data_IF_675081900776
#
_entry.id   IF_675081900776
#
_cell.length_a   1.000
_cell.length_b   1.000
_cell.length_c   1.000
_cell.angle_alpha   90.00
_cell.angle_beta   90.00
_cell.angle_gamma   90.00
#
_symmetry.space_group_name_H-M   'P 1'
#
loop_
_entity.id
_entity.type
_entity.pdbx_description
1 polymer ?
#
# COMPACT_ATOMS: atom_id res chain seq x y z
N UNK A 1 29.65 -21.14 25.24
CA UNK A 1 29.13 -22.22 26.26
C UNK A 1 28.82 -22.94 24.47
N UNK A 2 28.90 -24.58 24.63
CA UNK A 2 28.07 -25.38 23.82
C UNK A 2 26.80 -25.53 24.57
N UNK A 3 25.85 -25.53 23.32
CA UNK A 3 24.48 -25.79 24.13
C UNK A 3 23.45 -27.27 23.55
N UNK A 4 22.68 -28.22 24.73
CA UNK A 4 22.32 -29.25 23.89
C UNK A 4 20.81 -28.70 23.01
N UNK A 5 20.49 -29.98 22.47
CA UNK A 5 19.26 -29.42 22.06
C UNK A 5 18.43 -28.88 22.47
N UNK A 6 18.06 -29.38 23.88
CA UNK A 6 16.72 -28.71 24.38
C UNK A 6 17.20 -27.03 24.73
N UNK A 7 17.91 -26.94 24.90
CA UNK A 7 18.82 -25.32 25.62
C UNK A 7 18.70 -24.67 24.01
N UNK A 8 18.89 -25.08 23.07
CA UNK A 8 18.85 -24.91 21.50
C UNK A 8 17.44 -24.39 21.31
N UNK A 9 16.30 -25.18 21.32
CA UNK A 9 14.97 -25.07 20.86
C UNK A 9 14.22 -23.98 21.71
N UNK A 10 14.74 -24.03 23.24
CA UNK A 10 14.04 -23.25 23.93
C UNK A 10 14.22 -21.49 24.18
N UNK A 11 15.63 -21.49 23.35
CA UNK A 11 16.19 -20.08 23.11
C UNK A 11 14.85 -18.64 22.94
N UNK A 12 14.68 -17.97 23.38
CA UNK A 12 14.21 -16.73 23.34
C UNK A 12 14.06 -16.13 22.68
N UNK A 13 15.59 -15.68 22.60
CA UNK A 13 16.19 -14.86 21.42
C UNK A 13 17.99 -15.52 21.43
N UNK A 14 17.41 -16.96 20.06
CA UNK A 14 18.37 -17.06 19.83
C UNK A 14 19.43 -16.43 18.97
N UNK A 15 19.38 -15.03 18.22
CA UNK A 15 20.31 -14.16 17.97
C UNK A 15 21.34 -13.72 18.61
N UNK A 16 20.82 -13.42 20.14
CA UNK A 16 21.97 -12.84 20.87
C UNK A 16 23.22 -14.27 21.04
N UNK A 17 23.03 -14.90 21.70
CA UNK A 17 23.47 -16.27 21.89
C UNK A 17 24.47 -17.00 20.71
N UNK A 18 23.68 -16.83 19.40
CA UNK A 18 24.37 -17.51 18.23
C UNK A 18 24.86 -16.27 16.90
N UNK A 19 25.19 -15.04 17.56
CA UNK A 19 25.37 -13.86 16.62
C UNK A 19 26.28 -13.54 15.99
N UNK A 20 27.51 -14.32 16.29
CA UNK A 20 28.37 -14.30 15.62
C UNK A 20 28.71 -15.85 15.06
N UNK A 21 30.04 -15.46 14.37
CA UNK A 21 30.94 -16.45 13.63
C UNK A 21 31.18 -18.32 14.55
N UNK A 22 32.01 -17.85 16.14
CA UNK A 22 32.27 -18.28 16.76
C UNK A 22 31.63 -19.22 17.45
N UNK A 23 30.45 -18.71 17.75
CA UNK A 23 29.42 -19.50 18.44
C UNK A 23 28.26 -20.02 17.85
N UNK A 24 28.31 -20.13 16.09
CA UNK A 24 27.94 -21.01 15.10
C UNK A 24 28.42 -22.07 15.28
N UNK A 25 29.74 -21.63 15.20
CA UNK A 25 30.87 -23.14 15.05
C UNK A 25 30.81 -23.55 15.52
N UNK A 26 30.92 -23.05 17.36
CA UNK A 26 31.11 -24.04 18.61
C UNK A 26 30.09 -24.88 18.58
N UNK A 27 28.58 -25.15 18.10
CA UNK A 27 27.60 -25.28 18.14
C UNK A 27 26.80 -26.17 17.26
N UNK A 28 28.24 -26.02 15.98
CA UNK A 28 27.74 -26.58 15.01
C UNK A 28 27.30 -27.87 14.72
N UNK A 29 27.84 -28.89 15.48
CA UNK A 29 27.64 -30.41 15.79
C UNK A 29 26.13 -30.63 16.17
N UNK A 30 25.83 -29.66 17.34
CA UNK A 30 24.04 -30.11 17.67
C UNK A 30 23.03 -29.35 16.88
N UNK A 31 23.23 -28.30 16.41
CA UNK A 31 22.88 -27.48 15.12
C UNK A 31 22.43 -28.50 14.44
N UNK A 32 23.60 -29.31 13.67
CA UNK A 32 22.98 -30.40 12.42
C UNK A 32 22.46 -31.50 13.06
N UNK A 33 22.39 -31.63 14.37
CA UNK A 33 21.53 -32.55 14.57
C UNK A 33 19.97 -32.59 14.30
N UNK A 34 19.48 -31.00 14.51
CA UNK A 34 18.04 -30.78 14.52
C UNK A 34 17.40 -31.17 12.91
N UNK A 35 16.39 -31.68 13.37
CA UNK A 35 15.47 -31.83 12.76
C UNK A 35 15.39 -30.63 11.24
N UNK A 36 15.09 -30.73 10.10
CA UNK A 36 14.82 -29.79 9.04
C UNK A 36 13.91 -28.77 9.40
N UNK A 37 12.52 -29.09 10.25
CA UNK A 37 11.30 -28.35 10.67
C UNK A 37 12.07 -27.27 11.98
N UNK A 38 12.84 -28.06 13.04
CA UNK A 38 13.66 -27.39 13.87
C UNK A 38 14.78 -26.34 13.33
N UNK A 39 15.60 -26.71 12.44
CA UNK A 39 16.66 -25.87 11.90
C UNK A 39 15.59 -24.71 11.10
N UNK A 40 14.89 -24.70 10.51
CA UNK A 40 13.72 -23.86 10.07
C UNK A 40 13.43 -22.98 10.96
N UNK A 41 12.63 -23.57 11.52
CA UNK A 41 11.98 -22.61 12.95
C UNK A 41 13.39 -21.78 13.92
N UNK A 42 14.67 -22.03 14.19
CA UNK A 42 15.69 -21.56 14.84
C UNK A 42 16.56 -20.73 13.70
N UNK A 43 16.77 -20.59 12.64
CA UNK A 43 17.04 -19.92 11.52
C UNK A 43 16.11 -18.86 11.20
N UNK A 44 14.98 -19.09 11.33
CA UNK A 44 13.59 -18.07 10.88
C UNK A 44 13.50 -17.28 12.17
N UNK A 45 14.02 -17.46 13.63
CA UNK A 45 13.96 -16.85 14.53
C UNK A 45 15.19 -15.81 14.65
N UNK A 46 16.86 -16.38 14.79
CA UNK A 46 18.01 -15.52 14.33
C UNK A 46 17.74 -14.65 13.50
N UNK A 47 17.15 -14.89 12.29
CA UNK A 47 17.28 -14.12 11.06
C UNK A 47 16.09 -12.86 11.24
N UNK A 48 15.03 -13.16 11.96
CA UNK A 48 14.18 -12.13 11.98
C UNK A 48 14.47 -11.62 13.62
N UNK A 49 15.06 -11.52 14.60
CA UNK A 49 15.62 -11.50 15.75
C UNK A 49 17.40 -10.14 15.20
N UNK A 50 17.39 -10.37 14.26
CA UNK A 50 18.67 -9.35 13.69
C UNK A 50 18.81 -8.04 13.39
N UNK A 51 19.19 -7.12 13.85
CA UNK A 51 18.96 -5.38 13.83
C UNK A 51 19.75 -5.27 12.69
N UNK A 52 18.54 -4.56 12.39
CA UNK A 52 19.00 -3.84 10.54
C UNK A 52 20.70 -3.31 10.52
N UNK A 53 21.06 -2.66 11.53
CA UNK A 53 22.03 -2.20 11.36
C UNK A 53 23.27 -3.67 11.55
N UNK A 54 22.83 -4.54 11.89
CA UNK A 54 23.67 -5.55 11.76
C UNK A 54 23.81 -6.59 11.02
N UNK A 55 22.73 -6.73 10.44
CA UNK A 55 21.93 -7.95 9.11
C UNK A 55 23.37 -7.56 8.46
N UNK A 56 23.91 -6.43 7.29
CA UNK A 56 24.75 -7.26 6.44
C UNK A 56 26.24 -7.60 7.01
N UNK A 57 26.81 -7.07 8.27
CA UNK A 57 28.07 -7.90 8.99
C UNK A 57 27.30 -9.27 9.58
N UNK A 58 26.06 -9.76 9.79
CA UNK A 58 25.80 -11.27 9.86
C UNK A 58 26.12 -11.92 8.45
N UNK A 59 25.95 -11.41 7.37
CA UNK A 59 26.36 -12.11 6.20
C UNK A 59 27.96 -12.63 6.00
N UNK A 60 28.49 -11.82 6.67
CA UNK A 60 30.03 -11.80 7.14
C UNK A 60 30.04 -13.24 7.43
N UNK A 61 29.40 -13.81 8.61
CA UNK A 61 29.97 -14.84 9.92
C UNK A 61 29.25 -15.94 8.98
N UNK A 62 27.72 -15.82 8.50
CA UNK A 62 27.61 -16.97 7.43
C UNK A 62 28.39 -17.76 6.58
N UNK A 63 28.84 -16.40 6.04
CA UNK A 63 29.54 -16.77 4.89
C UNK A 63 31.00 -17.66 5.45
N UNK A 64 31.35 -16.90 6.36
CA UNK A 64 32.99 -17.79 7.25
C UNK A 64 32.87 -19.11 7.57
N UNK A 65 31.66 -19.20 8.01
CA UNK A 65 30.70 -21.12 8.20
C UNK A 65 30.50 -21.74 7.00
N UNK A 66 30.33 -21.39 6.43
CA UNK A 66 30.18 -22.25 5.27
C UNK A 66 31.52 -22.69 4.55
N UNK A 67 32.68 -21.60 4.56
CA UNK A 67 33.76 -22.28 3.83
C UNK A 67 34.37 -23.34 4.66
N UNK A 68 33.71 -23.68 6.20
CA UNK A 68 34.22 -24.17 6.80
C UNK A 68 33.62 -25.65 6.81
N UNK A 69 32.55 -26.05 6.45
CA UNK A 69 31.44 -26.93 6.47
C UNK A 69 31.68 -27.62 4.34
N UNK A 70 32.10 -28.29 4.24
CA UNK A 70 31.56 -28.65 2.52
C UNK A 70 30.45 -29.84 2.53
N UNK A 71 29.73 -29.77 3.45
CA UNK A 71 28.28 -30.56 3.14
C UNK A 71 27.06 -29.46 2.85
N UNK A 72 26.22 -30.07 1.88
CA UNK A 72 25.09 -29.15 1.51
C UNK A 72 23.72 -28.98 2.83
N UNK A 73 23.79 -29.81 3.54
CA UNK A 73 22.47 -30.43 4.32
C UNK A 73 22.91 -29.74 5.89
N UNK A 74 23.70 -28.49 5.65
CA UNK A 74 23.76 -27.92 7.26
C UNK A 74 23.25 -27.13 7.61
N UNK A 75 23.19 -26.76 9.32
CA UNK A 75 22.11 -26.04 9.41
C UNK A 75 22.79 -24.76 8.98
N UNK A 76 23.98 -24.52 8.63
CA UNK A 76 24.81 -23.21 7.98
C UNK A 76 23.62 -22.80 6.70
N UNK A 77 23.36 -23.91 5.46
CA UNK A 77 22.96 -23.93 4.77
C UNK A 77 21.45 -23.35 4.92
N UNK A 78 20.57 -23.91 5.82
CA UNK A 78 19.27 -23.60 6.03
C UNK A 78 19.76 -21.86 6.23
N UNK A 79 20.23 -21.12 7.43
CA UNK A 79 20.52 -20.44 8.26
C UNK A 79 20.47 -19.28 6.78
N UNK A 80 21.57 -19.29 5.74
CA UNK A 80 22.10 -18.44 4.65
C UNK A 80 21.10 -18.51 3.65
N UNK A 81 19.62 -19.84 3.02
CA UNK A 81 18.79 -19.28 2.87
C UNK A 81 17.99 -18.91 3.62
N UNK A 82 17.55 -18.38 4.88
CA UNK A 82 16.71 -17.55 5.53
C UNK A 82 17.28 -16.24 5.84
N UNK A 83 18.66 -16.20 5.45
CA UNK A 83 18.86 -14.33 5.40
C UNK A 83 18.74 -14.37 3.99
N UNK A 84 18.94 -14.78 2.89
CA UNK A 84 18.54 -14.90 1.62
C UNK A 84 17.08 -14.30 1.29
N UNK A 85 16.40 -14.83 1.97
CA UNK A 85 15.06 -14.69 1.78
C UNK A 85 14.62 -13.06 2.75
N UNK A 86 14.99 -13.06 4.11
CA UNK A 86 14.95 -11.52 4.42
C UNK A 86 15.73 -10.20 3.61
N UNK A 87 17.05 -10.77 2.84
CA UNK A 87 17.59 -9.81 2.10
C UNK A 87 16.93 -9.46 0.72
N UNK A 88 16.28 -10.47 0.02
CA UNK A 88 15.47 -10.35 -1.16
C UNK A 88 14.14 -9.22 -0.99
N UNK A 89 13.64 -9.67 0.46
CA UNK A 89 12.57 -8.68 0.53
C UNK A 89 13.20 -7.66 0.89
N UNK A 90 14.31 -7.57 1.54
CA UNK A 90 14.69 -5.73 1.69
C UNK A 90 15.27 -4.84 0.56
N UNK A 91 15.55 -6.03 -0.48
CA UNK A 91 15.87 -5.53 -1.43
C UNK A 91 15.07 -4.97 -2.36
N UNK A 92 13.57 -4.90 -2.28
CA UNK A 92 12.35 -4.89 -2.75
C UNK A 92 12.22 -2.90 -2.05
N UNK A 93 12.85 -2.94 -0.83
CA UNK A 93 12.64 -1.24 -0.40
C UNK A 93 13.44 -0.71 -0.83
N UNK A 94 14.75 -1.14 -0.80
CA UNK A 94 15.93 -0.54 -1.52
C UNK A 94 15.92 0.10 -2.44
N UNK A 95 15.56 1.99 -2.34
CA UNK A 95 15.64 2.65 -3.46
C UNK A 95 16.74 2.91 -4.35
N UNK A 96 17.62 2.34 -4.66
CA UNK A 96 18.89 2.35 -5.09
C UNK A 96 18.58 1.08 -6.18
N UNK A 97 17.84 0.03 -5.97
CA UNK A 97 17.54 -1.29 -6.92
C UNK A 97 16.40 -0.82 -7.83
N UNK A 98 16.79 -0.77 -9.03
CA UNK A 98 16.42 0.44 -10.03
C UNK A 98 15.35 -0.99 -10.83
N UNK A 99 14.79 -2.07 -10.54
CA UNK A 99 14.51 -3.08 -11.31
C UNK A 99 14.74 -4.14 -9.89
N UNK A 100 13.56 -4.04 -8.86
CA UNK A 100 12.77 -5.07 -7.90
C UNK A 100 12.00 -6.35 -8.22
N UNK A 101 10.94 -5.75 -9.37
CA UNK A 101 10.33 -6.81 -10.25
C UNK A 101 11.27 -7.93 -10.51
N UNK A 102 12.52 -7.82 -10.82
CA UNK A 102 13.39 -8.89 -11.78
C UNK A 102 13.45 -10.41 -10.75
N UNK A 103 13.12 -9.96 -9.33
CA UNK A 103 13.07 -10.87 -8.29
C UNK A 103 12.06 -12.36 -8.52
N UNK A 104 10.87 -11.25 -9.53
CA UNK A 104 9.77 -12.13 -9.76
C UNK A 104 9.79 -12.64 -11.16
N UNK A 105 11.07 -12.65 -11.94
CA UNK A 105 11.13 -12.66 -13.17
C UNK A 105 11.97 -13.71 -13.37
N UNK A 106 12.00 -14.36 -14.92
CA UNK A 106 13.26 -15.28 -15.34
C UNK A 106 13.64 -16.44 -15.06
N UNK A 107 14.48 -17.19 -15.40
CA UNK A 107 14.52 -18.46 -15.26
C UNK A 107 15.10 -18.79 -13.47
N UNK A 108 15.87 -17.89 -12.79
CA UNK A 108 15.81 -18.06 -11.36
C UNK A 108 14.96 -17.57 -10.92
N UNK A 109 13.86 -17.06 -10.85
CA UNK A 109 12.36 -17.22 -10.33
C UNK A 109 12.65 -18.45 -9.37
N UNK A 110 12.38 -18.84 -8.03
CA UNK A 110 12.05 -19.74 -7.26
C UNK A 110 11.37 -19.38 -5.98
N UNK A 111 9.99 -19.46 -6.08
CA UNK A 111 9.19 -19.40 -4.45
C UNK A 111 9.52 -20.21 -3.84
N UNK A 112 10.37 -21.45 -4.04
CA UNK A 112 10.29 -21.90 -2.91
C UNK A 112 10.88 -22.12 -1.71
N UNK A 113 11.97 -20.71 -1.34
CA UNK A 113 12.94 -20.17 -0.28
C UNK A 113 11.92 -19.46 0.60
N UNK A 114 10.61 -18.65 -0.02
CA UNK A 114 10.26 -18.27 0.42
C UNK A 114 8.84 -18.62 1.20
N UNK A 115 8.44 -19.97 0.82
CA UNK A 115 7.02 -20.75 1.34
C UNK A 115 8.38 -21.49 2.52
N UNK A 116 9.06 -22.10 2.46
CA UNK A 116 9.96 -22.61 3.47
C UNK A 116 10.51 -21.72 4.40
N UNK A 117 10.22 -20.41 4.35
CA UNK A 117 10.47 -19.49 5.25
C UNK A 117 9.28 -18.52 5.48
N UNK A 118 8.07 -19.00 5.16
CA UNK A 118 6.79 -18.62 5.11
C UNK A 118 6.52 -17.29 6.24
N UNK A 119 7.45 -17.78 7.46
CA UNK A 119 7.04 -17.00 8.58
C UNK A 119 7.74 -15.74 8.54
N UNK A 120 9.16 -16.23 8.42
CA UNK A 120 9.69 -15.31 8.74
C UNK A 120 9.52 -14.10 7.12
N UNK A 121 9.15 -14.46 6.42
CA UNK A 121 8.85 -14.05 5.00
C UNK A 121 7.45 -12.61 5.24
N UNK A 122 6.53 -13.35 6.45
CA UNK A 122 5.72 -12.70 6.48
C UNK A 122 5.90 -11.40 7.57
N UNK A 123 6.74 -11.85 8.31
CA UNK A 123 7.32 -10.63 9.43
C UNK A 123 7.91 -9.61 8.88
N UNK A 124 8.98 -9.91 7.69
CA UNK A 124 9.44 -8.72 6.73
C UNK A 124 8.77 -8.23 5.78
N UNK A 125 8.17 -8.75 6.00
CA UNK A 125 6.57 -7.72 4.91
C UNK A 125 5.39 -7.10 5.68
N UNK A 126 5.30 -7.45 6.58
CA UNK A 126 4.37 -6.46 7.42
C UNK A 126 4.82 -5.02 8.03
N UNK A 127 3.69 -4.22 7.81
CA UNK A 127 3.81 -3.08 7.68
C UNK A 127 4.57 -2.31 6.04
N UNK A 128 5.24 -2.74 4.87
CA UNK A 128 5.86 -2.70 4.68
C UNK A 128 5.53 -2.83 2.91
N UNK A 129 4.32 -3.54 3.06
CA UNK A 129 3.45 -3.89 1.81
C UNK A 129 3.01 -2.77 0.72
N UNK A 130 2.41 -1.55 1.15
CA UNK A 130 2.13 -0.82 0.19
C UNK A 130 3.31 -0.45 -0.48
N UNK A 131 4.26 0.06 0.34
CA UNK A 131 5.30 0.23 -0.12
C UNK A 131 6.46 -0.04 -1.29
N UNK A 132 6.60 -1.07 -1.00
CA UNK A 132 6.51 -2.25 -1.61
C UNK A 132 5.71 -2.58 -3.55
N UNK A 133 4.64 -2.67 -3.15
CA UNK A 133 3.37 -2.57 -4.00
C UNK A 133 3.73 -1.66 -5.19
N UNK A 134 3.69 -0.37 -4.19
CA UNK A 134 3.88 0.80 -4.90
C UNK A 134 5.31 1.27 -5.84
N UNK A 135 6.15 0.46 -4.71
CA UNK A 135 8.07 0.35 -5.87
C UNK A 135 7.71 -0.55 -6.87
N UNK A 136 7.52 -1.46 -6.69
CA UNK A 136 7.20 -2.51 -7.77
C UNK A 136 6.42 -1.98 -8.87
N UNK A 137 5.36 -1.29 -8.56
CA UNK A 137 4.25 -0.97 -9.85
C UNK A 137 5.09 0.20 -10.43
N UNK A 138 5.43 1.08 -9.67
CA UNK A 138 6.75 2.30 -10.43
C UNK A 138 7.92 1.85 -11.42
N UNK A 139 8.75 0.47 -11.03
CA UNK A 139 9.59 0.10 -11.68
C UNK A 139 9.11 -0.98 -12.61
N UNK A 140 7.96 -1.85 -12.89
CA UNK A 140 7.77 -3.01 -13.55
C UNK A 140 7.37 -2.41 -15.48
N UNK A 141 7.88 -2.59 -16.03
CA UNK A 141 7.13 -2.48 -17.57
C UNK A 141 5.84 -3.13 -17.73
N UNK A 142 5.12 -2.42 -18.37
CA UNK A 142 3.98 -2.89 -18.57
C UNK A 142 3.81 -4.34 -18.93
N UNK A 143 4.59 -4.85 -20.24
CA UNK A 143 4.78 -5.96 -20.85
C UNK A 143 4.52 -7.23 -19.37
N UNK A 144 5.52 -6.57 -18.61
CA UNK A 144 5.81 -7.79 -17.37
C UNK A 144 4.90 -7.99 -15.97
N UNK A 145 3.77 -6.51 -15.94
CA UNK A 145 3.02 -6.64 -14.92
C UNK A 145 1.95 -8.10 -14.94
N UNK A 146 1.44 -8.87 -15.47
CA UNK A 146 0.62 -9.50 -15.41
C UNK A 146 1.32 -10.91 -14.93
N UNK A 147 2.69 -11.14 -15.28
CA UNK A 147 3.51 -12.08 -14.96
C UNK A 147 4.11 -11.83 -13.27
N UNK A 148 4.62 -10.71 -13.57
CA UNK A 148 5.22 -10.11 -11.71
C UNK A 148 3.75 -10.60 -10.70
N UNK A 149 2.75 -9.61 -10.74
CA UNK A 149 2.04 -10.42 -10.13
C UNK A 149 1.11 -11.43 -9.71
N UNK A 150 1.35 -11.93 -11.25
CA UNK A 150 1.32 -13.94 -10.75
C UNK A 150 2.42 -14.19 -9.94
N UNK A 151 3.77 -14.30 -10.51
CA UNK A 151 4.72 -14.63 -9.78
C UNK A 151 4.80 -13.95 -7.69
N UNK A 152 4.00 -13.01 -7.53
CA UNK A 152 4.13 -12.47 -6.50
C UNK A 152 2.81 -13.34 -5.25
N UNK A 153 1.98 -13.52 -6.36
CA UNK A 153 0.72 -14.11 -5.85
C UNK A 153 1.04 -15.56 -5.41
N UNK A 154 1.90 -16.24 -6.08
CA UNK A 154 2.78 -17.86 -6.20
C UNK A 154 3.50 -17.78 -4.90
N UNK A 155 3.80 -16.42 -4.90
CA UNK A 155 5.51 -16.45 -3.65
C UNK A 155 5.04 -16.16 -2.50
N UNK A 156 4.07 -15.30 -2.53
CA UNK A 156 3.40 -14.86 -1.42
C UNK A 156 1.54 -15.63 -0.91
N UNK A 157 1.42 -16.58 -0.70
CA UNK A 157 -0.16 -17.28 -1.00
C UNK A 157 -0.83 -16.64 0.22
N UNK A 158 -2.29 -15.61 -0.26
CA UNK A 158 -2.51 -15.31 1.06
C UNK A 158 -2.32 -14.40 1.84
N UNK A 159 -1.15 -13.72 1.10
CA UNK A 159 -1.07 -12.28 2.22
C UNK A 159 -1.91 -11.29 1.41
N UNK A 160 -1.27 -9.97 2.14
CA UNK A 160 -1.97 -9.18 1.55
C UNK A 160 -1.07 -8.11 0.51
N UNK A 161 0.26 -8.24 0.53
CA UNK A 161 1.19 -8.29 -0.01
C UNK A 161 0.52 -8.24 -1.94
N UNK A 162 0.16 -9.42 -2.17
CA UNK A 162 -0.20 -9.97 -3.65
C UNK A 162 -1.59 -9.00 -3.75
N UNK A 163 -2.75 -8.76 -3.22
CA UNK A 163 -3.89 -7.75 -3.04
C UNK A 163 -3.06 -6.37 -3.74
N UNK A 164 -2.22 -5.85 -2.81
CA UNK A 164 -1.29 -4.34 -2.84
C UNK A 164 -1.17 -4.31 -4.41
N UNK A 165 -0.45 -5.12 -4.24
CA UNK A 165 0.28 -5.07 -6.00
C UNK A 165 -0.57 -5.03 -6.97
N UNK A 166 -1.32 -5.74 -6.97
CA UNK A 166 -2.75 -5.77 -8.27
C UNK A 166 -3.35 -4.83 -8.06
N UNK A 167 -3.93 -3.96 -6.97
CA UNK A 167 -4.01 -2.45 -7.32
C UNK A 167 -3.16 -2.16 -7.72
N UNK A 168 -2.07 -1.65 -6.89
CA UNK A 168 -1.36 -0.98 -7.83
C UNK A 168 -1.10 -1.21 -8.87
N UNK A 169 -0.90 -2.10 -9.80
CA UNK A 169 -0.42 -2.19 -11.18
C UNK A 169 -1.97 -1.74 -11.66
N UNK A 170 -3.05 -1.96 -10.58
CA UNK A 170 -4.77 -0.84 -12.35
C UNK A 170 -4.42 0.11 -11.65
N UNK A 171 -4.02 0.59 -10.66
CA UNK A 171 -3.73 1.88 -10.44
C UNK A 171 -2.92 2.66 -11.67
N UNK A 172 -1.59 1.99 -11.67
CA UNK A 172 -0.55 2.70 -12.82
C UNK A 172 -1.05 3.20 -13.98
N UNK A 173 -1.48 1.61 -14.71
CA UNK A 173 -2.33 1.22 -15.96
C UNK A 173 -3.64 2.62 -15.91
N UNK A 174 -4.58 2.84 -15.00
CA UNK A 174 -5.44 4.01 -14.91
C UNK A 174 -4.90 4.97 -15.12
N UNK A 175 -3.45 5.61 -14.37
CA UNK A 175 -2.96 6.60 -14.53
C UNK A 175 -2.41 6.80 -16.30
N UNK A 176 -1.77 5.75 -16.51
CA UNK A 176 -1.22 5.66 -18.10
C UNK A 176 -2.48 6.33 -18.77
N UNK A 177 -3.13 5.48 -19.08
CA UNK A 177 -4.36 5.57 -19.53
C UNK A 177 -5.20 6.40 -19.65
N UNK A 178 -5.45 6.48 -18.58
CA UNK A 178 -6.70 7.59 -18.17
C UNK A 178 -6.47 8.95 -18.17
N UNK A 179 -5.27 8.69 -16.57
CA UNK A 179 -5.06 10.70 -15.96
C UNK A 179 -4.23 10.92 -17.02
N UNK A 180 -3.15 10.69 -17.76
CA UNK A 180 -2.20 11.14 -18.49
C UNK A 180 -2.64 11.11 -20.33
N UNK A 181 -3.89 10.48 -20.54
CA UNK A 181 -4.39 9.90 -21.63
C UNK A 181 -5.10 11.50 -22.22
N UNK A 182 -6.20 11.23 -22.83
CA UNK A 182 -7.04 12.21 -23.60
C UNK A 182 -7.96 12.65 -23.11
N UNK A 183 -8.43 11.57 -22.27
CA UNK A 183 -10.08 11.71 -21.21
C UNK A 183 -9.59 11.66 -19.80
N UNK A 184 -9.47 12.72 -19.00
CA UNK A 184 -8.73 12.41 -17.40
C UNK A 184 -10.09 11.81 -16.36
N UNK A 185 -10.97 12.44 -16.76
CA UNK A 185 -12.87 12.64 -16.31
C UNK A 185 -12.70 10.94 -16.48
N UNK A 186 -12.60 10.02 -17.09
CA UNK A 186 -12.69 8.67 -16.99
C UNK A 186 -12.09 7.97 -15.91
N UNK A 187 -10.71 8.27 -15.45
CA UNK A 187 -9.99 8.13 -14.05
C UNK A 187 -11.15 7.81 -12.48
N UNK A 188 -11.81 9.31 -12.41
CA UNK A 188 -12.80 8.84 -11.27
C UNK A 188 -13.85 8.93 -11.42
N UNK A 189 -14.11 8.57 -12.68
CA UNK A 189 -16.10 8.10 -13.28
C UNK A 189 -15.29 6.70 -13.01
N UNK A 190 -14.35 5.73 -13.17
CA UNK A 190 -14.31 4.29 -13.52
C UNK A 190 -14.35 3.57 -11.78
N UNK A 191 -15.12 2.45 -12.53
CA UNK A 191 -15.49 1.45 -11.44
C UNK A 191 -14.17 1.17 -10.74
N UNK A 192 -13.00 1.25 -10.82
CA UNK A 192 -11.52 1.23 -10.43
C UNK A 192 -11.22 2.14 -9.73
N UNK A 193 -12.05 3.15 -9.91
CA UNK A 193 -11.99 4.61 -8.82
C UNK A 193 -11.93 4.42 -7.41
N UNK A 194 -10.89 3.82 -7.01
CA UNK A 194 -11.11 4.12 -5.08
C UNK A 194 -9.82 4.92 -3.99
N UNK A 195 -10.96 5.96 -3.52
CA UNK A 195 -9.76 7.07 -3.25
C UNK A 195 -9.29 6.55 -1.98
N UNK A 196 -9.44 5.06 -1.14
CA UNK A 196 -8.17 4.93 -0.46
C UNK A 196 -7.25 4.39 -0.54
N UNK A 197 -7.33 3.67 -2.06
CA UNK A 197 -6.35 3.49 -2.86
C UNK A 197 -5.06 4.44 -3.59
N UNK A 198 -5.93 5.31 -3.65
CA UNK A 198 -5.30 6.64 -4.25
C UNK A 198 -4.21 7.49 -3.11
N UNK A 199 -4.93 7.05 -1.56
CA UNK A 199 -4.27 7.77 -0.75
C UNK A 199 -2.79 6.72 -0.60
N UNK A 200 -3.02 5.37 -0.38
CA UNK A 200 -1.89 4.48 -0.18
C UNK A 200 -0.75 4.73 -1.26
N UNK A 201 -0.96 4.72 -2.22
CA UNK A 201 -0.49 4.48 -3.43
C UNK A 201 0.27 6.77 -4.12
N UNK A 202 -0.06 7.57 -3.19
CA UNK A 202 -0.19 8.80 -3.28
C UNK A 202 1.55 9.19 -3.80
N UNK A 203 2.59 8.27 -3.39
CA UNK A 203 3.75 8.41 -4.04
C UNK A 203 4.01 8.07 -5.56
N UNK A 204 3.26 7.44 -5.88
CA UNK A 204 3.11 6.66 -7.30
C UNK A 204 2.44 8.11 -7.93
N UNK A 205 1.50 8.56 -7.65
CA UNK A 205 0.77 9.69 -8.25
C UNK A 205 2.07 10.70 -8.54
N UNK A 206 2.78 11.45 -7.25
CA UNK A 206 3.72 12.46 -7.29
C UNK A 206 4.73 11.97 -8.29
N UNK A 207 5.22 10.83 -8.75
CA UNK A 207 6.13 10.39 -9.56
C UNK A 207 6.03 10.08 -11.25
N UNK A 208 4.28 9.43 -11.37
CA UNK A 208 4.14 9.80 -12.69
C UNK A 208 3.35 11.27 -13.03
N UNK A 209 2.98 11.79 -12.44
CA UNK A 209 2.75 12.76 -12.56
C UNK A 209 2.93 14.38 -12.49
N UNK A 210 4.22 13.97 -12.40
CA UNK A 210 5.30 15.76 -12.48
C UNK A 210 5.47 15.81 -13.53
N UNK A 211 4.96 17.31 -13.55
CA UNK A 211 5.32 17.98 -14.71
C UNK A 211 4.29 18.07 -15.84
N UNK A 212 3.02 17.05 -15.47
CA UNK A 212 1.41 16.97 -16.36
C UNK A 212 0.58 18.03 -15.56
N UNK A 213 0.61 18.14 -14.15
CA UNK A 213 -0.64 18.54 -13.88
C UNK A 213 -1.62 19.95 -13.84
N UNK A 214 -0.25 20.55 -14.74
CA UNK A 214 -1.46 21.67 -15.37
C UNK A 214 -2.56 20.84 -16.44
N UNK A 215 -1.46 20.52 -17.57
CA UNK A 215 -2.25 19.77 -18.69
C UNK A 215 -3.29 18.90 -18.14
N UNK A 216 -3.66 18.33 -17.48
CA UNK A 216 -4.45 17.45 -16.82
C UNK A 216 -5.61 18.45 -16.30
N UNK A 217 -4.98 19.80 -15.40
CA UNK A 217 -6.44 20.30 -14.79
C UNK A 217 -7.07 20.94 -16.23
N UNK A 218 -6.27 21.52 -17.59
CA UNK A 218 -6.74 22.32 -18.34
C UNK A 218 -7.69 21.02 -19.02
N UNK A 219 -7.55 19.99 -19.76
CA UNK A 219 -8.23 18.86 -19.87
C UNK A 219 -9.08 18.89 -18.97
N UNK A 220 -9.54 18.34 -17.65
CA UNK A 220 -10.30 18.58 -16.75
C UNK A 220 -11.71 19.96 -16.87
N UNK A 221 -10.76 21.36 -16.77
CA UNK A 221 -11.59 22.11 -17.18
C UNK A 221 -12.35 22.31 -18.72
N UNK A 222 -11.70 21.37 -20.18
CA UNK A 222 -12.56 21.26 -20.85
C UNK A 222 -13.64 20.53 -21.19
N UNK A 223 -13.87 19.88 -19.98
CA UNK A 223 -15.03 19.21 -20.01
C UNK A 223 -16.19 19.70 -20.37
N UNK A 224 -16.81 19.52 -21.10
CA UNK A 224 -18.58 20.18 -21.71
C UNK A 224 -19.68 19.74 -20.49
N UNK A 225 -19.66 18.90 -19.55
CA UNK A 225 -20.49 18.43 -18.78
C UNK A 225 -20.40 18.93 -17.52
N UNK A 226 -21.08 20.06 -16.87
CA UNK A 226 -20.77 20.70 -15.73
C UNK A 226 -20.91 19.97 -14.32
N UNK A 227 -22.07 18.72 -14.26
CA UNK A 227 -21.99 17.99 -13.48
C UNK A 227 -20.68 16.26 -13.15
N UNK A 228 -19.92 16.24 -14.36
CA UNK A 228 -19.41 15.50 -14.73
C UNK A 228 -17.89 16.27 -13.85
N UNK A 229 -17.47 18.04 -14.34
CA UNK A 229 -16.53 18.67 -13.74
C UNK A 229 -16.65 18.82 -12.01
N UNK A 230 -18.14 18.90 -11.63
CA UNK A 230 -18.06 19.29 -10.29
C UNK A 230 -18.11 17.95 -9.98
N UNK A 231 -18.35 16.66 -10.01
CA UNK A 231 -17.76 15.65 -9.42
C UNK A 231 -16.77 15.40 -9.30
N UNK A 232 -15.47 15.28 -10.61
CA UNK A 232 -14.25 14.98 -10.36
C UNK A 232 -13.71 16.41 -9.39
N UNK A 233 -14.43 17.67 -9.61
CA UNK A 233 -13.76 18.40 -8.57
C UNK A 233 -13.58 18.33 -6.90
N UNK A 234 -14.80 17.72 -6.25
CA UNK A 234 -15.21 17.12 -5.29
C UNK A 234 -14.16 16.23 -4.78
N UNK A 235 -13.95 14.84 -6.31
CA UNK A 235 -13.03 13.50 -6.32
C UNK A 235 -11.46 14.34 -5.94
N UNK A 236 -11.49 15.36 -6.29
CA UNK A 236 -9.97 15.59 -6.39
C UNK A 236 -9.73 16.54 -4.24
N UNK A 237 -10.90 17.33 -4.32
CA UNK A 237 -10.96 17.72 -3.01
C UNK A 237 -10.74 16.50 -1.94
N UNK A 238 -11.49 15.51 -2.01
CA UNK A 238 -11.41 14.30 -1.04
C UNK A 238 -9.91 13.69 -0.93
N UNK A 239 -9.21 13.98 -2.24
CA UNK A 239 -7.77 13.64 -2.12
C UNK A 239 -6.76 14.57 -1.40
N UNK A 240 -6.98 15.82 -1.23
CA UNK A 240 -6.85 16.95 -0.63
C UNK A 240 -6.41 16.86 0.99
N UNK A 241 -6.68 15.24 1.25
CA UNK A 241 -6.45 15.46 3.07
C UNK A 241 -5.92 15.86 4.21
N UNK A 242 -4.45 16.56 3.39
CA UNK A 242 -3.40 17.28 4.38
C UNK A 242 -3.15 18.39 3.33
N UNK A 243 -3.83 19.42 4.64
CA UNK A 243 -3.53 20.74 4.12
C UNK A 243 -1.96 21.55 4.26
N UNK A 244 -1.36 20.56 4.66
CA UNK A 244 0.14 21.22 4.19
C UNK A 244 1.07 20.30 3.26
N UNK A 245 0.34 19.72 2.30
CA UNK A 245 1.21 19.12 0.84
C UNK A 245 0.89 19.62 -0.02
N UNK A 246 1.94 21.28 -0.41
CA UNK A 246 1.67 21.74 -1.38
C UNK A 246 2.27 20.89 -2.87
N UNK A 247 2.90 19.69 -2.41
CA UNK A 247 3.60 18.81 -3.25
C UNK A 247 2.69 17.87 -3.20
N UNK A 248 1.10 17.57 -3.26
CA UNK A 248 0.12 16.64 -3.69
C UNK A 248 -0.23 16.94 -5.11
N UNK A 249 0.22 16.09 -6.33
CA UNK A 249 -0.23 16.26 -7.60
C UNK A 249 -1.98 16.55 -7.63
N UNK A 250 -2.96 16.46 -6.63
CA UNK A 250 -3.81 16.41 -7.26
C UNK A 250 -4.58 17.62 -6.58
N UNK A 251 -3.51 18.89 -5.47
CA UNK A 251 -4.00 19.77 -5.53
C UNK A 251 -3.57 20.87 -6.54
N UNK A 252 -2.61 20.36 -6.72
CA UNK A 252 -2.04 21.09 -8.06
C UNK A 252 -3.00 21.17 -9.58
N UNK A 253 -3.20 19.84 -9.70
CA UNK A 253 -4.55 19.57 -10.77
C UNK A 253 -5.26 20.81 -10.47
N UNK A 254 -6.13 20.51 -9.06
CA UNK A 254 -7.01 21.06 -8.83
C UNK A 254 -7.09 22.85 -8.91
N UNK A 255 -6.27 23.23 -8.52
CA UNK A 255 -5.34 24.78 -8.76
C UNK A 255 -5.37 25.09 -9.80
N UNK A 256 -5.25 24.58 -11.05
CA UNK A 256 -4.87 24.46 -12.72
C UNK A 256 -6.69 24.87 -12.82
N UNK A 257 -7.26 23.58 -12.53
CA UNK A 257 -8.67 23.71 -13.04
C UNK A 257 -9.34 24.72 -12.67
N UNK A 258 -9.09 25.15 -11.08
CA UNK A 258 -10.16 26.60 -10.45
C UNK A 258 -9.23 27.67 -11.86
N UNK A 259 -8.11 28.15 -11.83
CA UNK A 259 -7.14 29.01 -12.27
C UNK A 259 -7.80 29.73 -13.60
N UNK A 260 -8.42 28.26 -14.42
CA UNK A 260 -8.70 28.89 -16.07
C UNK A 260 -10.06 29.09 -15.56
N UNK A 261 -10.98 28.37 -15.01
CA UNK A 261 -12.45 28.79 -14.75
C UNK A 261 -12.58 30.17 -14.33
N UNK A 262 -11.66 30.52 -13.67
CA UNK A 262 -11.59 32.29 -13.49
C UNK A 262 -11.25 33.16 -14.43
N UNK A 263 -10.46 32.48 -15.25
CA UNK A 263 -9.89 33.26 -16.18
C UNK A 263 -10.78 33.31 -18.04
N UNK A 264 -11.21 32.28 -18.01
CA UNK A 264 -12.77 32.24 -18.90
C UNK A 264 -13.87 32.72 -18.57
N UNK A 265 -14.14 33.10 -17.37
CA UNK A 265 -15.31 34.01 -16.69
C UNK A 265 -15.08 35.23 -16.97
N UNK A 266 -13.79 36.01 -16.82
CA UNK A 266 -13.44 37.36 -17.16
C UNK A 266 -13.46 37.46 -18.55
N UNK A 267 -13.08 36.47 -19.21
CA UNK A 267 -13.22 37.01 -20.77
C UNK A 267 -15.04 36.82 -21.72
N UNK A 268 -15.70 35.87 -21.25
CA UNK A 268 -17.87 35.90 -21.10
C UNK A 268 -17.92 37.55 -20.45
N UNK A 269 -17.22 37.81 -19.24
CA UNK A 269 -17.81 38.57 -18.08
C UNK A 269 -17.81 39.81 -18.86
N UNK A 270 -16.45 40.08 -20.27
CA UNK A 270 -16.07 41.64 -20.73
C UNK A 270 -16.95 41.76 -22.03
N UNK A 271 -18.34 41.74 -22.09
CA UNK A 271 -18.71 42.20 -23.21
C UNK A 271 -20.49 42.28 -23.14
N UNK A 272 -20.74 43.12 -21.97
CA UNK A 272 -21.75 44.56 -22.54
C UNK A 272 -21.72 45.26 -21.68
N UNK A 273 -21.07 46.75 -21.83
CA UNK A 273 -21.40 47.92 -21.22
C UNK A 273 -22.10 48.45 -22.50
N UNK A 274 -23.07 48.21 -21.95
CA UNK A 274 -24.25 49.52 -22.62
C UNK A 274 -24.70 50.72 -22.19
N UNK A 275 -24.11 51.93 -22.75
CA UNK A 275 -23.69 53.25 -22.10
C UNK A 275 -25.20 54.09 -22.48
N UNK A 276 -26.10 54.03 -22.09
CA UNK A 276 -27.14 55.04 -21.23
C UNK A 276 -27.96 54.48 -20.29
N UNK A 277 -27.91 55.32 -19.24
CA UNK A 277 -28.67 55.84 -18.12
C UNK A 277 -28.68 56.51 -17.11
N UNK A 278 -28.53 58.22 -17.03
CA UNK A 278 -28.36 59.12 -16.17
C UNK A 278 -29.79 58.37 -15.07
N UNK A 279 -28.76 59.19 -14.07
CA UNK A 279 -29.47 59.49 -12.95
C UNK A 279 -31.11 59.24 -12.27
N UNK A 280 -31.03 58.82 -11.01
CA UNK A 280 -31.53 59.51 -10.03
C UNK A 280 -31.10 58.82 -8.86
N UNK A 281 -30.58 59.88 -7.77
CA UNK A 281 -30.32 60.02 -6.15
C UNK A 281 -31.95 60.14 -5.27
N UNK A 282 -32.13 59.33 -4.27
CA UNK A 282 -32.42 60.11 -2.98
C UNK A 282 -32.35 58.83 -1.83
N UNK A 283 -31.95 58.34 -1.15
CA UNK A 283 -31.61 58.10 0.46
C UNK A 283 -32.78 58.38 1.14
N UNK A 284 -32.53 57.35 2.32
CA UNK A 284 -32.66 57.71 3.87
C UNK A 284 -34.28 56.90 4.44
N UNK A 285 -34.71 56.54 5.08
CA UNK A 285 -33.94 55.72 6.65
C UNK A 285 -34.63 54.48 7.57
N UNK A 286 -34.15 54.03 8.27
CA UNK A 286 -34.45 52.76 9.17
C UNK A 286 -34.97 53.13 10.61
N UNK A 287 -34.82 52.15 11.53
CA UNK A 287 -35.49 51.23 11.59
C UNK A 287 -36.58 50.50 12.84
N UNK A 288 -36.84 49.34 13.53
CA UNK A 288 -37.37 48.93 14.49
C UNK A 288 -37.43 47.70 15.19
N UNK A 289 -36.80 47.30 15.71
CA UNK A 289 -37.14 45.84 17.02
C UNK A 289 -38.47 45.64 17.37
N UNK A 290 -38.84 44.78 17.95
CA UNK A 290 -39.46 43.88 18.67
C UNK A 290 -40.02 42.46 18.54
N UNK A 291 -39.44 41.62 19.38
CA UNK A 291 -39.94 40.18 20.17
C UNK A 291 -40.50 40.46 21.26
N UNK A 292 -41.25 40.01 21.91
CA UNK A 292 -41.63 38.28 22.12
C UNK A 292 -42.86 38.07 22.51
N UNK A 293 -43.04 36.65 22.48
CA UNK A 293 -43.87 36.09 23.70
C UNK A 293 -44.45 34.56 23.31
N UNK A 294 -44.65 33.54 24.36
CA UNK A 294 -45.07 32.49 24.35
C UNK A 294 -46.70 31.81 24.73
N UNK A 295 -47.11 30.91 24.14
CA UNK A 295 -46.95 30.05 25.37
C UNK A 295 -48.05 28.83 24.77
N UNK A 296 -47.61 27.39 24.86
CA UNK A 296 -48.71 26.38 25.09
C UNK A 296 -49.70 25.75 24.18
N UNK A 297 -48.93 24.43 24.10
CA UNK A 297 -49.41 23.34 24.49
C UNK A 297 -50.71 22.56 23.64
N UNK A 298 -51.00 21.55 23.33
CA UNK A 298 -50.78 19.88 23.89
C UNK A 298 -51.44 19.16 22.52
N UNK A 299 -50.60 17.78 23.01
CA UNK A 299 -51.64 16.64 22.35
C UNK A 299 -51.63 15.97 20.64
N UNK A 300 -51.06 14.52 20.13
CA UNK A 300 -50.99 13.48 20.82
C UNK A 300 -51.03 12.36 19.72
N UNK A 301 -49.90 11.17 19.95
CA UNK A 301 -50.29 10.10 19.62
C UNK A 301 -49.20 9.47 17.95
N UNK A 302 -48.68 8.83 17.61
CA UNK A 302 -48.43 6.98 18.28
C UNK A 302 -47.24 6.70 17.46
N UNK A 303 -46.11 6.22 18.19
CA UNK A 303 -45.68 4.95 18.24
C UNK A 303 -45.30 4.26 17.16
N UNK A 304 -44.15 3.48 17.18
CA UNK A 304 -43.55 1.86 16.46
C UNK A 304 -43.26 1.61 15.45
N UNK A 305 -42.55 0.86 14.62
CA UNK A 305 -41.79 -0.15 15.47
C UNK A 305 -40.19 -0.03 14.61
N UNK A 306 -39.13 -0.57 15.85
CA UNK A 306 -37.87 -0.98 15.44
C UNK A 306 -38.26 -2.68 16.09
N UNK A 307 -37.59 -3.50 15.48
CA UNK A 307 -36.93 -5.06 16.06
C UNK A 307 -36.80 -5.82 15.20
N UNK A 308 -35.45 -6.30 14.39
CA UNK A 308 -35.71 -7.84 13.94
C UNK A 308 -34.08 -7.95 14.45
N UNK A 309 -33.56 -8.65 15.57
CA UNK A 309 -32.40 -9.16 15.98
C UNK A 309 -32.56 -10.83 15.13
N UNK A 310 -31.33 -10.83 14.79
CA UNK A 310 -31.13 -12.37 14.04
C UNK A 310 -31.16 -13.76 15.61
N UNK A 311 -31.92 -14.68 15.09
CA UNK A 311 -31.56 -15.67 15.59
C UNK A 311 -30.45 -16.37 16.06
N UNK A 312 -29.73 -16.98 16.81
CA UNK A 312 -28.46 -18.01 17.39
C UNK A 312 -29.39 -19.52 17.48
N UNK A 313 -28.19 -20.39 16.43
CA UNK A 313 -28.59 -22.07 16.89
C UNK A 313 -29.47 -22.85 15.64
N UNK A 314 -28.87 -23.86 15.90
CA UNK A 314 -27.82 -25.03 16.08
C UNK A 314 -27.46 -25.84 14.92
N UNK A 315 -26.28 -26.53 15.48
CA UNK A 315 -26.24 -28.29 15.05
C UNK A 315 -24.81 -28.45 14.07
N UNK A 316 -23.64 -28.97 15.10
CA UNK A 316 -23.13 -30.16 14.59
C UNK A 316 -23.65 -30.93 13.64
N UNK A 317 -22.73 -31.94 12.63
CA UNK A 317 -22.66 -33.13 12.43
C UNK A 317 -21.24 -33.36 11.59
N UNK A 318 -20.36 -34.27 12.45
CA UNK A 318 -19.89 -34.97 12.07
C UNK A 318 -19.69 -36.14 10.52
N UNK A 319 -19.12 -36.65 9.96
CA UNK A 319 -18.94 -37.54 9.57
C UNK A 319 -17.37 -37.86 9.02
N UNK A 320 -16.55 -38.52 9.31
CA UNK A 320 -15.51 -39.45 8.84
C UNK A 320 -16.02 -40.60 7.86
N UNK A 321 -15.53 -41.19 7.16
CA UNK A 321 -15.79 -42.38 6.14
C UNK A 321 -14.04 -42.76 5.58
N UNK A 322 -13.62 -43.68 6.17
CA UNK A 322 -12.76 -44.96 5.64
C UNK A 322 -12.59 -45.95 4.83
N UNK A 323 -11.80 -46.08 3.83
CA UNK A 323 -11.67 -47.40 3.36
C UNK A 323 -12.89 -48.13 2.66
N UNK A 324 -12.48 -48.54 1.19
CA UNK A 324 -12.80 -49.55 0.43
C UNK A 324 -11.62 -49.48 -0.69
#
# INVERSE_FOLDING_TARGET
MAFTRIEIIALENPYEQLSDGDALAKNAEMLNTLSDKEQVALATKIIAACPEAKFKQYAHHIRALGNLTKSEDTFHSVLSEAYQVRQRINSLLDSRNKAPHVLFLGKEFNPAPFHRFSTLAKHVLESNEPVIAERVALCTPEQDRSQVAHNISTTFPKHSLAEKVQIAFMMRRNIERLLLGDNPEKFFTSRDYNKDSCRMFINMFRALLKGHEETIGEKLCAIQSESARASVKRHLELLHTEVFDETNPFKLIANSLSAKESSEQKKTGAQTTNPYGYFNSRSLTPPLSIMPTNDANEKELSQRNEEEEYDESTLSDSFTSTSL
#
